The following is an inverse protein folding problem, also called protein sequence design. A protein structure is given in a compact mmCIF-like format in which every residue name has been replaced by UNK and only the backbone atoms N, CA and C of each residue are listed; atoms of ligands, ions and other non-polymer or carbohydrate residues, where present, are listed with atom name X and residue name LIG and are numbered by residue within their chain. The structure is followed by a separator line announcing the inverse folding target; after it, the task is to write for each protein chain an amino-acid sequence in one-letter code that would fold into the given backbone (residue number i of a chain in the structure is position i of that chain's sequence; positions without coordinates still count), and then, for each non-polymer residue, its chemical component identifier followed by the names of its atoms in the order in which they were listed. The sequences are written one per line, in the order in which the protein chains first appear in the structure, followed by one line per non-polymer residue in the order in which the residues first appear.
data_IF_166542421074
#
_entry.id   IF_166542421074
#
_cell.length_a   1.000
_cell.length_b   1.000
_cell.length_c   1.000
_cell.angle_alpha   90.00
_cell.angle_beta   90.00
_cell.angle_gamma   90.00
#
_symmetry.space_group_name_H-M   'P 1'
#
loop_
_entity.id
_entity.type
_entity.pdbx_description
1 polymer ?
#
# COMPACT_ATOMS: atom_id res chain seq x y z
N UNK A 1 -9.14 3.18 -5.36
CA UNK A 1 -8.20 3.12 -5.39
C UNK A 1 -7.49 3.88 -4.60
N UNK A 2 -6.63 3.90 -3.82
CA UNK A 2 -5.50 4.48 -2.29
C UNK A 2 -4.31 4.45 -3.00
N UNK A 3 -3.43 5.59 -3.01
CA UNK A 3 -2.08 5.71 -3.09
C UNK A 3 -1.42 6.58 -1.95
N UNK A 4 -0.59 5.56 -0.98
CA UNK A 4 -0.26 6.20 -0.08
C UNK A 4 1.91 6.53 -0.29
N UNK A 5 1.43 7.46 -0.23
CA UNK A 5 3.43 7.62 -0.83
C UNK A 5 3.82 8.44 0.58
N UNK A 6 5.53 8.21 0.88
CA UNK A 6 5.75 8.67 2.11
C UNK A 6 5.40 8.42 3.41
N UNK A 7 4.05 8.04 3.73
CA UNK A 7 3.48 7.64 4.96
C UNK A 7 2.86 6.19 5.02
N UNK A 8 4.33 5.37 4.77
CA UNK A 8 3.87 4.27 5.06
C UNK A 8 3.74 3.60 6.41
N UNK A 9 4.21 4.31 7.40
CA UNK A 9 3.92 4.08 8.63
C UNK A 9 2.54 4.72 9.46
N UNK A 10 2.14 5.57 9.17
CA UNK A 10 1.29 6.42 9.96
C UNK A 10 0.18 6.25 8.89
N UNK A 11 0.04 5.63 7.40
CA UNK A 11 -1.43 5.91 6.37
C UNK A 11 -2.08 4.73 6.60
N UNK A 12 -1.73 3.23 6.72
CA UNK A 12 -2.20 2.18 7.46
C UNK A 12 -2.81 2.29 8.62
N UNK A 13 -2.63 2.57 9.58
CA UNK A 13 -3.18 3.18 10.85
C UNK A 13 -4.91 4.02 10.36
N UNK A 14 -4.31 4.96 9.70
CA UNK A 14 -5.31 5.73 9.78
C UNK A 14 -6.38 5.20 8.53
N UNK A 15 -5.52 4.76 7.81
CA UNK A 15 -6.87 3.88 6.61
C UNK A 15 -7.43 2.52 6.46
N UNK A 16 -6.96 2.11 7.93
CA UNK A 16 -7.25 1.25 8.16
C UNK A 16 -8.79 1.31 9.23
N UNK A 17 -8.70 2.48 10.04
CA UNK A 17 -9.51 3.25 10.81
C UNK A 17 -10.86 3.38 10.38
N UNK A 18 -10.74 3.88 8.95
CA UNK A 18 -11.24 4.99 7.82
C UNK A 18 -12.05 3.51 6.90
N UNK A 19 -11.67 2.23 6.72
CA UNK A 19 -11.99 1.38 6.18
C UNK A 19 -12.96 0.59 6.69
N UNK A 20 -12.64 1.03 7.98
CA UNK A 20 -13.68 -0.23 9.11
C UNK A 20 -15.08 0.54 9.36
N UNK A 21 -14.35 1.88 9.63
CA UNK A 21 -15.99 2.74 9.79
C UNK A 21 -17.03 2.66 8.51
N UNK A 22 -16.31 2.90 7.30
CA UNK A 22 -17.13 2.57 5.94
C UNK A 22 -17.84 1.11 5.87
N UNK A 23 -17.36 0.15 6.36
CA UNK A 23 -17.60 -1.19 6.57
C UNK A 23 -18.75 -1.13 7.56
N UNK A 24 -18.34 -0.51 8.57
CA UNK A 24 -19.30 -0.60 9.97
C UNK A 24 -20.74 -0.02 9.65
N UNK A 25 -20.72 0.71 8.56
CA UNK A 25 -21.83 1.66 7.94
C UNK A 25 -23.10 0.74 6.87
N UNK A 26 -22.54 -0.56 6.88
CA UNK A 26 -22.95 -1.30 5.89
C UNK A 26 -22.67 -1.52 4.08
N UNK A 27 -21.36 -0.37 4.22
CA UNK A 27 -20.76 -0.70 2.43
C UNK A 27 -19.66 -1.71 2.79
N UNK A 28 -19.79 -2.45 2.26
CA UNK A 28 -18.33 -3.15 1.34
C UNK A 28 -17.55 -2.95 0.10
N UNK A 29 -16.61 -2.35 1.09
CA UNK A 29 -15.75 -2.25 -0.13
C UNK A 29 -14.62 -3.14 -0.34
N UNK A 30 -14.81 -3.96 -1.41
CA UNK A 30 -13.60 -5.32 -1.54
C UNK A 30 -13.36 -5.27 -2.96
N UNK A 31 -13.82 -4.54 -3.72
CA UNK A 31 -12.71 -4.26 -5.24
C UNK A 31 -12.13 -2.66 -4.61
N UNK A 32 -11.05 -2.85 -4.19
CA UNK A 32 -9.99 -1.44 -3.92
C UNK A 32 -8.81 -2.22 -4.15
N UNK A 33 -7.90 -1.36 -5.08
CA UNK A 33 -6.19 -1.43 -4.84
C UNK A 33 -5.75 -0.24 -4.22
N UNK A 34 -4.95 -0.87 -3.21
CA UNK A 34 -4.27 -0.19 -2.65
C UNK A 34 -2.25 -0.28 -3.04
N UNK A 35 -1.61 1.12 -3.68
CA UNK A 35 -0.40 1.20 -3.74
C UNK A 35 0.12 2.06 -2.65
N UNK A 36 1.25 1.34 -2.24
CA UNK A 36 2.55 1.35 -1.36
C UNK A 36 3.29 2.17 -2.08
N UNK A 37 4.34 3.42 -2.41
CA UNK A 37 5.08 3.52 -2.35
C UNK A 37 6.12 4.35 -0.74
N UNK A 38 7.32 3.85 -0.66
CA UNK A 38 8.23 4.09 0.01
C UNK A 38 9.59 3.92 -0.29
N UNK A 39 10.72 4.66 0.41
CA UNK A 39 11.67 4.56 0.36
C UNK A 39 12.35 3.06 0.83
N UNK A 40 11.95 2.36 1.61
CA UNK A 40 12.63 1.20 2.65
C UNK A 40 12.42 -0.22 1.06
N UNK A 41 13.40 -0.40 1.23
CA UNK A 41 14.33 -1.61 0.81
C UNK A 41 13.08 -2.87 0.37
N UNK A 42 12.64 -2.88 -0.96
CA UNK A 42 11.81 -4.04 -1.28
C UNK A 42 12.83 -5.75 -0.82
N UNK A 43 12.21 -5.95 0.38
CA UNK A 43 12.67 -7.33 0.55
C UNK A 43 12.07 -8.50 0.59
N UNK A 44 10.42 -8.45 0.03
CA UNK A 44 9.67 -9.47 -0.39
C UNK A 44 8.69 -8.70 -1.23
N UNK A 45 8.16 -9.95 -2.29
CA UNK A 45 6.74 -9.59 -2.96
C UNK A 45 5.60 -9.86 -2.62
N UNK A 46 4.97 -9.10 -1.82
CA UNK A 46 3.87 -9.29 -1.31
C UNK A 46 2.65 -9.47 -2.09
N UNK A 47 2.64 -9.70 -4.08
CA UNK A 47 1.78 -10.13 -4.56
C UNK A 47 1.87 -11.46 -3.81
N UNK A 48 2.74 -12.45 -3.65
CA UNK A 48 2.99 -13.92 -3.32
C UNK A 48 2.41 -13.78 -1.98
N UNK A 49 1.87 -13.12 -0.82
CA UNK A 49 1.26 -13.22 0.37
C UNK A 49 2.38 -12.42 1.79
N UNK A 50 1.58 -12.89 2.65
CA UNK A 50 2.84 -12.41 3.92
C UNK A 50 4.39 -13.42 3.69
N UNK A 51 5.17 -12.87 3.86
CA UNK A 51 6.29 -13.60 4.12
C UNK A 51 6.46 -14.23 5.38
N UNK A 52 7.05 -15.57 5.13
CA UNK A 52 7.38 -16.14 6.42
C UNK A 52 7.93 -15.48 7.87
N UNK A 53 7.87 -16.48 8.90
CA UNK A 53 8.41 -15.42 9.90
C UNK A 53 10.04 -15.69 10.22
N UNK A 54 10.88 -16.35 9.93
CA UNK A 54 12.06 -16.51 9.38
C UNK A 54 12.65 -15.15 8.39
N UNK A 55 11.73 -14.66 7.67
CA UNK A 55 12.31 -13.65 6.51
C UNK A 55 12.02 -12.77 7.36
N UNK A 56 13.33 -11.52 7.33
CA UNK A 56 13.05 -10.03 7.69
C UNK A 56 12.17 -8.81 7.25
N UNK A 57 11.74 -9.57 6.22
CA UNK A 57 9.97 -8.92 5.85
C UNK A 57 8.90 -8.79 6.42
N UNK A 58 9.10 -9.96 7.21
CA UNK A 58 7.94 -10.06 8.07
C UNK A 58 8.02 -8.89 9.15
N UNK A 59 9.01 -8.40 9.56
CA UNK A 59 8.79 -7.58 10.52
C UNK A 59 8.58 -5.80 9.90
N UNK A 60 8.46 -5.79 8.42
CA UNK A 60 7.75 -4.67 8.00
C UNK A 60 6.56 -4.63 8.07
N UNK A 61 5.90 -4.09 9.52
CA UNK A 61 5.03 -3.54 9.75
C UNK A 61 3.87 -2.78 8.88
N UNK A 62 3.92 -2.49 8.44
CA UNK A 62 3.29 -1.14 7.44
C UNK A 62 2.48 -2.19 6.23
N UNK A 63 3.03 -2.96 5.69
CA UNK A 63 2.84 -3.42 4.21
C UNK A 63 1.83 -4.99 5.17
N UNK A 64 2.28 -5.38 6.17
CA UNK A 64 0.90 -6.36 7.02
C UNK A 64 -0.02 -5.62 7.44
N UNK A 65 -0.27 -4.61 7.83
CA UNK A 65 -1.36 -4.13 7.82
C UNK A 65 -2.04 -3.89 6.75
N UNK A 66 -1.39 -3.26 5.67
CA UNK A 66 -2.43 -2.93 4.24
C UNK A 66 -2.45 -4.88 3.67
N UNK A 67 -1.80 -5.85 3.46
CA UNK A 67 -2.51 -6.93 2.70
C UNK A 67 -3.21 -7.53 3.93
N UNK A 68 -3.42 -7.28 5.06
CA UNK A 68 -4.74 -7.68 5.45
C UNK A 68 -6.18 -6.96 5.66
N UNK A 69 -5.88 -5.99 4.85
CA UNK A 69 -7.43 -5.18 4.84
C UNK A 69 -7.99 -5.85 4.00
N UNK A 70 -8.07 -6.33 2.89
CA UNK A 70 -8.81 -7.38 2.16
C UNK A 70 -9.33 -6.24 0.70
N UNK A 71 -7.99 -5.68 0.21
CA UNK A 71 -8.14 -5.26 -0.59
C UNK A 71 -6.75 -5.48 -1.47
N UNK A 72 -6.61 -5.79 -3.09
CA UNK A 72 -5.10 -5.79 -3.71
C UNK A 72 -4.10 -4.98 -3.44
N UNK A 73 -2.92 -5.48 -2.64
CA UNK A 73 -2.05 -4.43 -2.19
C UNK A 73 -0.63 -4.01 -2.80
N UNK A 74 -0.45 -3.44 -3.27
CA UNK A 74 1.03 -3.79 -3.90
C UNK A 74 1.82 -2.46 -3.49
N UNK A 75 3.49 -3.22 -3.53
CA UNK A 75 4.56 -2.23 -2.77
C UNK A 75 6.05 -1.96 -4.13
N UNK A 76 6.19 -0.71 -3.79
CA UNK A 76 6.91 -0.16 -4.55
C UNK A 76 8.21 1.09 -3.83
N UNK A 77 9.22 0.12 -4.17
CA UNK A 77 10.37 0.57 -3.31
C UNK A 77 10.45 2.15 -4.18
N UNK A 78 10.97 3.61 -3.25
CA UNK A 78 10.74 4.88 -4.79
C UNK A 78 11.37 5.62 -3.69
N UNK A 79 12.05 6.65 -4.55
CA UNK A 79 12.05 8.17 -4.20
C UNK A 79 10.57 8.72 -4.21
N UNK A 80 9.56 9.36 -3.68
CA UNK A 80 8.79 10.24 -3.43
C UNK A 80 8.35 11.11 -4.41
N UNK A 81 9.80 11.68 -5.11
CA UNK A 81 9.52 12.79 -5.81
C UNK A 81 9.61 12.38 -7.29
N UNK A 82 11.23 11.57 -7.07
CA UNK A 82 10.91 10.37 -8.66
C UNK A 82 9.54 9.82 -9.19
N UNK A 83 9.11 8.95 -7.82
CA UNK A 83 7.45 8.41 -8.16
C UNK A 83 6.63 9.33 -9.11
N UNK A 84 6.56 10.55 -8.45
CA UNK A 84 5.57 11.22 -9.00
C UNK A 84 5.56 12.47 -10.03
N UNK A 85 6.98 12.82 -10.33
CA UNK A 85 7.71 12.99 -11.44
C UNK A 85 7.25 12.11 -13.00
N UNK A 86 7.33 10.48 -12.61
CA UNK A 86 6.92 9.30 -13.11
C UNK A 86 5.50 9.24 -13.55
N UNK A 87 5.16 9.45 -12.80
CA UNK A 87 3.52 9.03 -12.49
C UNK A 87 2.83 10.54 -13.33
N UNK A 88 3.47 11.48 -13.29
CA UNK A 88 2.97 12.46 -14.21
C UNK A 88 3.06 12.55 -15.57
N UNK A 89 4.38 12.21 -15.76
CA UNK A 89 4.99 12.09 -16.79
C UNK A 89 3.98 11.02 -17.65
N UNK A 90 3.89 9.67 -17.48
CA UNK A 90 3.03 8.59 -17.34
C UNK A 90 1.32 8.97 -17.78
N UNK A 91 1.01 9.66 -16.84
CA UNK A 91 -0.26 9.64 -17.12
C UNK A 91 -0.65 11.24 -18.36
N UNK A 92 0.57 12.04 -18.16
CA UNK A 92 0.25 13.09 -19.35
C UNK A 92 0.38 12.37 -20.98
N UNK A 93 0.70 10.79 -21.20
CA UNK A 93 1.31 10.53 -22.35
C UNK A 93 -0.36 10.23 -22.68
N UNK A 94 -0.96 9.43 -21.55
CA UNK A 94 -2.25 8.64 -21.83
C UNK A 94 -3.56 10.07 -22.03
N UNK A 95 -3.31 10.91 -21.74
CA UNK A 95 -4.45 12.15 -21.97
C UNK A 95 -4.27 12.47 -23.35
#
# INVERSE_FOLDING_TARGET
MYLSVGSAVMSPMIFEKSLSMVRNCGKQIADCAIHVVDLQEKSWDWSKGEPPVDNPAYYLRFMKTFSRMGCNASYTCSDNHAFFVSLYRELDKRS
#
